data_IF_133159157996
#
_entry.id   IF_133159157996
#
_cell.length_a   1.000
_cell.length_b   1.000
_cell.length_c   1.000
_cell.angle_alpha   90.00
_cell.angle_beta   90.00
_cell.angle_gamma   90.00
#
_symmetry.space_group_name_H-M   'P 1'
#
loop_
_entity.id
_entity.type
_entity.pdbx_description
1 polymer ?
#
# COMPACT_ATOMS: atom_id res chain seq x y z
N UNK A 1 -0.13 8.18 -7.65
CA UNK A 1 -0.48 7.30 -8.12
C UNK A 1 0.24 6.81 -9.35
N UNK A 2 0.27 5.82 -10.12
CA UNK A 2 1.17 5.11 -10.91
C UNK A 2 0.47 5.31 -12.30
N UNK A 3 1.34 6.17 -13.10
CA UNK A 3 0.87 6.40 -14.68
C UNK A 3 1.64 5.71 -15.35
N UNK A 4 1.04 4.79 -16.25
CA UNK A 4 1.86 3.71 -17.29
C UNK A 4 1.16 4.91 -18.71
N UNK A 5 2.31 5.01 -19.92
CA UNK A 5 1.88 5.35 -21.35
C UNK A 5 2.76 4.67 -22.01
N UNK A 6 2.41 5.20 -23.66
CA UNK A 6 3.32 5.16 -23.85
C UNK A 6 3.67 6.29 -25.24
N UNK A 7 4.73 6.28 -25.55
CA UNK A 7 5.37 7.63 -26.04
C UNK A 7 6.59 6.90 -27.25
N UNK A 8 5.73 7.50 -28.46
CA UNK A 8 6.56 7.17 -29.52
C UNK A 8 7.02 5.78 -29.82
N UNK A 9 5.93 4.71 -29.25
CA UNK A 9 6.51 3.13 -29.65
C UNK A 9 6.99 2.87 -28.23
N UNK A 10 7.79 3.81 -27.59
CA UNK A 10 8.16 3.46 -25.95
C UNK A 10 7.37 3.37 -24.87
N UNK A 11 7.23 2.26 -23.77
CA UNK A 11 6.72 2.26 -22.86
C UNK A 11 6.80 3.35 -21.51
N UNK A 12 6.63 3.90 -21.32
CA UNK A 12 7.17 4.77 -19.99
C UNK A 12 5.87 4.27 -18.38
N UNK A 13 6.62 4.44 -17.48
CA UNK A 13 6.04 4.65 -16.23
C UNK A 13 6.64 5.99 -15.62
N UNK A 14 5.56 6.55 -15.25
CA UNK A 14 5.47 7.51 -14.62
C UNK A 14 4.90 7.86 -12.51
N UNK A 15 4.74 8.80 -11.54
CA UNK A 15 4.05 8.90 -10.97
C UNK A 15 3.65 10.48 -10.92
N UNK A 16 2.57 10.68 -10.08
CA UNK A 16 1.55 11.88 -9.90
C UNK A 16 1.35 12.13 -8.84
N UNK A 17 1.91 12.67 -7.73
CA UNK A 17 1.70 13.23 -6.27
C UNK A 17 0.88 14.10 -5.83
N UNK A 18 -0.10 13.83 -5.25
CA UNK A 18 -1.24 14.56 -5.22
C UNK A 18 -1.35 15.15 -3.95
N UNK A 19 -1.66 16.52 -3.93
CA UNK A 19 -1.72 17.10 -2.12
C UNK A 19 -3.18 16.96 -1.93
N UNK A 20 -2.79 16.38 -0.50
CA UNK A 20 -4.50 16.19 -0.22
C UNK A 20 -4.59 17.05 1.18
N UNK A 21 -5.97 17.17 1.78
CA UNK A 21 -5.67 17.84 2.56
C UNK A 21 -5.55 17.53 4.13
N UNK A 22 -5.72 18.54 5.06
CA UNK A 22 -5.03 17.70 6.57
C UNK A 22 -5.94 16.57 7.14
N UNK A 23 -6.91 16.29 6.47
CA UNK A 23 -7.74 14.62 6.63
C UNK A 23 -7.20 13.62 5.55
N UNK A 24 -6.68 13.73 4.90
CA UNK A 24 -5.66 13.91 3.89
C UNK A 24 -6.75 12.69 2.88
N UNK A 25 -8.18 13.39 2.66
CA UNK A 25 -9.49 13.08 1.87
C UNK A 25 -9.71 13.51 0.84
N UNK A 26 -8.94 14.68 0.62
CA UNK A 26 -9.60 15.47 -0.53
C UNK A 26 -8.33 15.80 -1.32
N UNK A 27 -8.42 16.00 -2.65
CA UNK A 27 -6.92 16.45 -3.22
C UNK A 27 -7.41 18.05 -3.43
N UNK A 28 -6.27 18.87 -2.80
CA UNK A 28 -6.48 20.55 -2.80
C UNK A 28 -5.81 21.07 -3.88
N UNK A 29 -5.15 20.49 -4.73
CA UNK A 29 -4.55 20.67 -5.60
C UNK A 29 -4.69 19.81 -6.85
N UNK A 30 -3.97 20.12 -8.21
CA UNK A 30 -4.15 19.21 -9.52
C UNK A 30 -2.84 18.61 -9.10
N UNK A 31 -3.17 17.18 -9.34
CA UNK A 31 -1.68 15.85 -9.45
C UNK A 31 -0.29 16.63 -10.14
N UNK A 32 0.68 16.63 -9.56
CA UNK A 32 1.94 17.13 -9.78
C UNK A 32 2.79 15.92 -10.19
N UNK A 33 3.32 16.16 -11.59
CA UNK A 33 4.45 15.17 -12.19
C UNK A 33 5.61 14.55 -11.23
N UNK A 34 6.05 13.47 -10.69
CA UNK A 34 6.79 13.57 -10.17
C UNK A 34 8.42 14.10 -10.57
N UNK A 35 8.00 14.28 -12.02
CA UNK A 35 9.82 14.32 -12.50
C UNK A 35 9.97 16.32 -12.39
N UNK A 36 9.06 16.79 -11.76
CA UNK A 36 9.23 18.10 -11.32
C UNK A 36 10.17 18.25 -9.73
N UNK A 37 10.07 17.05 -9.00
CA UNK A 37 10.86 17.15 -7.89
C UNK A 37 11.96 16.04 -8.57
N UNK A 38 12.78 15.97 -9.42
CA UNK A 38 13.87 14.89 -9.41
C UNK A 38 13.50 13.61 -10.35
N UNK A 39 14.69 12.89 -10.28
CA UNK A 39 14.80 11.65 -10.71
C UNK A 39 14.90 10.33 -9.59
N UNK A 40 15.19 10.91 -8.46
CA UNK A 40 14.88 10.01 -7.17
C UNK A 40 13.62 9.79 -6.76
N UNK A 41 12.86 10.63 -7.02
CA UNK A 41 11.39 10.78 -6.75
C UNK A 41 10.23 10.27 -7.56
N UNK A 42 10.92 9.44 -8.30
CA UNK A 42 10.31 9.38 -9.75
C UNK A 42 9.95 7.47 -9.82
N UNK A 43 9.43 7.25 -10.37
CA UNK A 43 9.11 5.56 -10.82
C UNK A 43 10.48 4.88 -9.92
N UNK A 44 11.74 5.29 -11.11
CA UNK A 44 12.87 3.93 -10.73
C UNK A 44 13.20 4.43 -9.87
N UNK A 45 13.59 5.68 -9.28
CA UNK A 45 14.46 5.95 -8.21
C UNK A 45 13.44 5.51 -6.71
N UNK A 46 12.27 5.61 -6.31
CA UNK A 46 10.96 4.72 -5.61
C UNK A 46 11.34 3.75 -5.40
N UNK A 47 11.42 2.97 -6.98
CA UNK A 47 11.74 1.36 -6.77
C UNK A 47 13.07 1.27 -6.49
N UNK A 48 14.46 1.20 -7.24
CA UNK A 48 15.65 1.16 -6.26
C UNK A 48 15.68 1.65 -4.43
N UNK A 49 14.75 2.58 -4.32
CA UNK A 49 14.79 2.66 -2.83
C UNK A 49 14.00 1.88 -1.77
N UNK A 50 12.91 1.21 -2.54
CA UNK A 50 12.16 0.50 -2.32
C UNK A 50 12.64 -1.15 -2.00
N UNK A 51 13.58 -1.45 -2.88
CA UNK A 51 14.50 -2.81 -3.07
C UNK A 51 15.59 -2.66 -1.90
N UNK A 52 16.33 -1.19 -1.93
CA UNK A 52 17.54 -1.35 -0.91
C UNK A 52 16.78 -0.85 0.38
N UNK A 53 15.73 -0.60 0.51
CA UNK A 53 14.91 -0.51 2.14
C UNK A 53 14.77 -2.03 2.62
N UNK A 54 14.28 -2.93 1.39
CA UNK A 54 13.68 -4.32 2.01
C UNK A 54 15.22 -5.14 1.98
N UNK A 55 16.03 -5.06 1.58
CA UNK A 55 17.67 -5.83 1.92
C UNK A 55 18.05 -5.43 3.09
N UNK A 56 18.02 -3.97 3.68
CA UNK A 56 18.14 -3.56 5.00
C UNK A 56 17.59 -4.26 5.75
N UNK A 57 16.10 -4.05 5.82
CA UNK A 57 15.22 -4.78 6.74
C UNK A 57 15.79 -6.11 6.60
N UNK A 58 16.00 -6.68 6.15
CA UNK A 58 16.59 -8.12 6.56
C UNK A 58 17.62 -8.72 6.92
N UNK A 59 18.63 -7.56 7.07
CA UNK A 59 19.86 -7.61 7.67
C UNK A 59 20.38 -6.97 8.86
N UNK A 60 19.45 -5.28 9.18
CA UNK A 60 19.85 -5.18 10.24
C UNK A 60 19.05 -5.40 11.46
N UNK A 61 19.27 -5.23 12.59
CA UNK A 61 18.22 -5.34 14.02
C UNK A 61 16.69 -4.41 13.74
N UNK A 62 16.54 -3.95 12.71
CA UNK A 62 15.78 -3.01 12.49
C UNK A 62 13.90 -3.87 12.97
N UNK A 63 13.68 -5.18 11.97
CA UNK A 63 12.70 -5.64 12.24
C UNK A 63 13.12 -6.19 14.18
N UNK A 64 14.07 -6.39 14.55
CA UNK A 64 13.64 -7.00 15.83
C UNK A 64 12.94 -5.41 16.82
N UNK A 65 14.09 -4.45 16.28
CA UNK A 65 13.32 -3.57 16.82
C UNK A 65 11.77 -2.65 16.90
N UNK A 66 11.35 -3.15 15.87
CA UNK A 66 10.39 -2.53 15.29
C UNK A 66 9.36 -3.33 16.12
N UNK A 67 9.80 -4.97 16.09
CA UNK A 67 8.70 -6.08 17.08
C UNK A 67 8.45 -5.86 18.09
N UNK A 68 10.15 -5.29 18.89
CA UNK A 68 9.71 -5.13 20.49
C UNK A 68 8.81 -3.63 20.65
N UNK A 69 8.65 -2.75 20.10
CA UNK A 69 7.66 -1.96 20.10
C UNK A 69 6.39 -2.33 20.01
N UNK A 70 6.22 -2.85 18.76
CA UNK A 70 5.06 -3.62 18.35
C UNK A 70 4.34 -4.82 19.82
N UNK A 71 5.40 -5.52 20.05
CA UNK A 71 5.02 -6.50 21.40
C UNK A 71 4.60 -5.81 22.29
N UNK A 72 5.39 -4.77 22.77
CA UNK A 72 5.20 -3.70 24.50
C UNK A 72 3.98 -3.46 23.73
N UNK A 73 3.33 -2.43 22.99
CA UNK A 73 1.92 -1.97 22.92
C UNK A 73 0.96 -2.73 22.69
N UNK A 74 1.13 -4.17 22.59
CA UNK A 74 0.29 -5.11 22.62
C UNK A 74 -0.14 -5.65 23.60
N UNK A 75 0.70 -5.42 24.87
CA UNK A 75 0.86 -6.22 26.16
C UNK A 75 -0.76 -5.89 26.93
N UNK A 76 -1.39 -6.67 27.72
CA UNK A 76 -2.73 -6.09 28.67
C UNK A 76 -3.75 -6.45 27.30
N UNK A 77 -3.40 -6.83 26.10
CA UNK A 77 -4.88 -6.78 25.26
C UNK A 77 -5.43 -5.57 24.71
N UNK A 78 -4.55 -4.55 24.25
CA UNK A 78 -5.61 -3.64 24.05
C UNK A 78 -6.62 -3.31 22.97
N UNK A 79 -7.69 -2.44 22.87
CA UNK A 79 -8.24 -1.91 22.19
C UNK A 79 -7.15 -1.32 21.09
N UNK A 80 -7.97 -1.46 19.48
CA UNK A 80 -7.31 -0.93 18.69
C UNK A 80 -7.41 0.13 19.03
N UNK A 81 -7.86 1.14 19.14
CA UNK A 81 -7.48 2.76 19.75
C UNK A 81 -6.39 2.73 20.65
N UNK A 82 -6.65 1.85 22.30
CA UNK A 82 -4.96 2.19 22.99
C UNK A 82 -4.18 1.36 22.11
N UNK A 83 -4.30 0.28 21.01
CA UNK A 83 -2.69 0.26 20.28
C UNK A 83 -2.41 1.15 19.76
N UNK A 84 -3.40 1.84 18.92
CA UNK A 84 -2.67 3.08 18.08
C UNK A 84 -1.96 4.18 18.49
N UNK A 85 -2.49 4.69 19.85
CA UNK A 85 -2.12 5.72 20.63
C UNK A 85 -0.85 5.19 21.57
N UNK A 86 -0.92 3.48 22.59
CA UNK A 86 0.82 3.33 22.54
C UNK A 86 1.77 3.49 21.45
N UNK A 87 1.17 2.62 20.17
CA UNK A 87 2.38 2.43 19.36
C UNK A 87 2.75 4.76 18.87
N UNK A 88 1.95 5.11 18.61
CA UNK A 88 1.83 6.49 18.42
C UNK A 88 3.36 7.20 19.18
N UNK A 89 2.56 6.69 20.40
CA UNK A 89 4.29 7.15 21.66
C UNK A 89 5.48 6.22 21.28
N UNK A 90 5.24 5.58 20.60
CA UNK A 90 6.47 4.70 20.46
C UNK A 90 7.15 5.13 19.07
N UNK A 91 6.59 6.00 18.48
CA UNK A 91 7.02 7.06 17.27
C UNK A 91 6.50 5.54 15.79
N UNK A 92 5.41 4.89 16.10
CA UNK A 92 5.10 3.90 15.32
C UNK A 92 3.66 4.16 14.60
N UNK A 93 3.48 4.48 13.37
CA UNK A 93 2.12 4.59 13.23
C UNK A 93 1.54 3.19 12.31
N UNK A 94 -0.07 2.86 12.94
CA UNK A 94 -0.38 1.69 12.39
C UNK A 94 -1.26 2.22 11.74
N UNK A 95 -1.27 1.27 10.19
CA UNK A 95 -2.33 1.57 9.09
C UNK A 95 -2.85 -0.15 9.03
N UNK A 96 -4.03 0.02 9.13
CA UNK A 96 -5.07 -1.21 8.73
C UNK A 96 -6.16 -0.79 7.84
N UNK A 97 -5.61 -1.71 6.79
CA UNK A 97 -6.55 -2.12 5.67
C UNK A 97 -7.48 -3.30 5.83
N UNK A 98 -9.17 -2.60 6.06
CA UNK A 98 -10.30 -3.59 5.46
C UNK A 98 -11.02 -3.70 4.31
N UNK A 99 -11.51 -4.85 4.03
CA UNK A 99 -12.56 -4.65 2.80
C UNK A 99 -13.75 -4.26 3.01
N UNK A 100 -14.94 -4.11 2.05
CA UNK A 100 -16.13 -4.08 2.02
C UNK A 100 -16.59 -4.14 3.12
N UNK A 101 -16.35 -5.85 3.75
CA UNK A 101 -17.01 -6.47 4.95
C UNK A 101 -16.66 -5.77 6.02
N UNK A 102 -15.69 -4.65 6.39
CA UNK A 102 -14.80 -4.21 7.75
C UNK A 102 -13.91 -5.34 7.95
N UNK A 103 -13.63 -6.80 7.14
CA UNK A 103 -12.75 -7.34 7.88
C UNK A 103 -11.03 -7.23 7.67
N UNK A 104 -10.17 -7.16 8.50
CA UNK A 104 -8.80 -6.69 8.42
C UNK A 104 -8.45 -7.44 7.43
N UNK A 105 -7.77 -6.83 6.29
CA UNK A 105 -7.37 -7.61 4.99
C UNK A 105 -5.68 -7.17 5.02
N UNK A 106 -5.12 -6.07 5.63
CA UNK A 106 -4.02 -5.85 5.66
C UNK A 106 -3.33 -5.14 6.94
N UNK A 107 -2.46 -4.86 7.05
CA UNK A 107 -1.65 -4.16 8.43
C UNK A 107 -0.19 -3.89 8.29
N UNK A 108 0.05 -2.48 8.47
CA UNK A 108 0.90 -1.68 8.03
C UNK A 108 1.70 -1.29 9.26
N UNK A 109 2.79 -1.53 9.55
CA UNK A 109 3.80 -0.67 10.67
C UNK A 109 4.03 0.75 10.05
N UNK A 110 4.77 1.40 10.43
CA UNK A 110 5.02 3.08 9.93
C UNK A 110 5.97 3.34 11.32
N UNK A 111 7.60 2.94 10.76
CA UNK A 111 8.11 3.38 12.16
C UNK A 111 9.02 4.77 11.88
N UNK A 112 9.06 5.58 12.53
CA UNK A 112 9.49 7.06 12.22
C UNK A 112 10.88 6.91 12.44
N UNK A 113 11.00 6.58 13.77
CA UNK A 113 12.54 6.09 14.49
C UNK A 113 13.30 5.31 13.49
N UNK A 114 13.25 4.50 12.56
CA UNK A 114 13.91 4.08 11.64
C UNK A 114 13.67 4.10 10.45
N UNK A 115 13.03 5.04 9.95
CA UNK A 115 12.07 5.69 8.25
C UNK A 115 11.66 4.20 7.82
N UNK A 116 11.61 3.05 8.53
CA UNK A 116 10.48 2.08 8.31
C UNK A 116 9.28 1.56 7.65
N UNK A 117 8.60 1.23 6.76
CA UNK A 117 7.67 1.44 6.47
C UNK A 117 7.54 -0.73 6.52
N UNK A 118 7.32 -0.99 7.31
CA UNK A 118 6.68 -2.77 6.98
C UNK A 118 5.10 -3.36 6.84
N UNK A 119 5.38 -4.03 6.30
CA UNK A 119 3.48 -5.26 6.32
C UNK A 119 3.67 -6.07 7.93
N UNK A 120 2.84 -5.72 8.12
CA UNK A 120 2.84 -7.27 9.80
C UNK A 120 3.15 -8.43 9.96
N UNK A 121 2.57 -9.13 8.44
CA UNK A 121 3.54 -10.42 7.92
C UNK A 121 4.69 -10.49 7.86
N UNK A 122 5.34 -9.20 7.47
CA UNK A 122 7.16 -9.45 7.59
C UNK A 122 7.97 -9.18 8.95
N UNK A 123 6.61 -8.52 10.03
CA UNK A 123 7.53 -9.03 11.12
C UNK A 123 7.17 -10.23 12.07
N UNK A 124 5.85 -10.97 11.45
CA UNK A 124 5.70 -12.38 11.99
C UNK A 124 4.53 -12.43 12.32
N UNK A 125 4.14 -14.04 11.73
CA UNK A 125 2.48 -14.40 11.94
C UNK A 125 1.63 -14.10 12.48
N UNK A 126 2.03 -13.68 13.96
CA UNK A 126 1.35 -12.73 15.41
C UNK A 126 1.10 -11.55 15.15
N UNK A 127 1.50 -10.37 14.00
CA UNK A 127 1.33 -9.07 13.20
C UNK A 127 0.37 -9.18 11.73
N UNK A 128 0.06 -10.36 11.75
CA UNK A 128 -0.43 -10.73 10.37
C UNK A 128 -2.09 -10.24 10.20
N UNK A 129 -2.68 -9.96 9.35
CA UNK A 129 -3.87 -9.14 9.17
C UNK A 129 -4.61 -10.38 9.85
N UNK A 130 -4.90 -11.92 10.17
CA UNK A 130 -5.51 -12.85 10.56
C UNK A 130 -5.56 -12.74 11.46
N UNK A 131 -4.01 -12.49 12.20
CA UNK A 131 -3.88 -12.41 13.79
C UNK A 131 -4.40 -11.03 14.47
N UNK A 132 -4.41 -9.84 13.18
CA UNK A 132 -5.29 -8.83 14.12
C UNK A 132 -6.93 -8.80 13.61
N UNK A 133 -7.25 -9.41 12.14
CA UNK A 133 -8.76 -9.62 12.36
C UNK A 133 -8.96 -10.83 13.30
N UNK A 134 -8.34 -11.38 14.03
CA UNK A 134 -8.49 -12.82 15.36
C UNK A 134 -8.75 -11.48 16.49
N UNK A 135 -8.11 -10.29 16.77
CA UNK A 135 -7.94 -9.55 17.43
C UNK A 135 -9.00 -8.42 17.88
N UNK A 136 -9.20 -7.91 16.79
CA UNK A 136 -9.84 -6.26 16.72
C UNK A 136 -11.38 -6.44 15.76
N UNK A 137 -11.31 -7.85 14.85
CA UNK A 137 -12.71 -8.12 13.66
C UNK A 137 -14.04 -8.23 14.38
N UNK A 138 -13.88 -8.33 15.38
CA UNK A 138 -15.47 -8.08 16.12
C UNK A 138 -15.67 -7.15 17.23
N UNK A 139 -14.91 -6.45 17.30
CA UNK A 139 -15.10 -4.90 17.78
C UNK A 139 -15.46 -3.76 16.54
N UNK A 140 -16.35 -3.59 16.02
CA UNK A 140 -16.82 -2.61 15.62
C UNK A 140 -16.67 -1.61 15.96
N UNK A 141 -15.69 -0.40 15.36
CA UNK A 141 -16.35 0.98 15.96
C UNK A 141 -16.44 1.60 14.86
N UNK A 142 -18.21 2.23 14.62
CA UNK A 142 -18.94 2.68 13.77
C UNK A 142 -18.51 4.27 13.47
N UNK A 143 -17.25 4.15 13.02
CA UNK A 143 -17.02 5.76 12.72
C UNK A 143 -15.42 6.14 11.74
N UNK A 144 -14.95 5.04 11.72
CA UNK A 144 -13.59 5.14 10.79
C UNK A 144 -13.81 4.73 9.50
N UNK A 145 -14.04 5.63 8.73
CA UNK A 145 -13.80 5.70 7.34
C UNK A 145 -12.67 5.58 6.90
N UNK A 146 -12.81 3.66 6.24
CA UNK A 146 -11.54 3.14 6.31
C UNK A 146 -11.22 3.14 4.46
N UNK A 147 -10.14 4.20 4.52
CA UNK A 147 -9.77 4.82 3.13
C UNK A 147 -9.27 3.40 2.36
N UNK A 148 -10.11 3.30 1.28
CA UNK A 148 -9.55 1.65 -0.01
C UNK A 148 -8.60 2.75 -0.34
N UNK A 149 -7.24 2.71 -0.45
CA UNK A 149 -6.11 2.88 -1.17
C UNK A 149 -5.79 1.50 -2.29
N UNK A 150 -6.95 0.46 -2.22
CA UNK A 150 -6.43 -0.49 -3.44
C UNK A 150 -6.71 -0.02 -4.76
N UNK A 151 -5.52 -0.25 -5.29
CA UNK A 151 -5.94 -0.25 -6.87
C UNK A 151 -5.94 -0.96 -7.73
N UNK A 152 -7.44 0.78 -8.02
CA UNK A 152 -8.53 -0.54 -9.02
C UNK A 152 -8.12 -1.18 -10.07
N UNK A 153 -8.40 -1.98 -10.06
CA UNK A 153 -7.75 -3.29 -11.34
C UNK A 153 -8.62 -2.71 -12.61
N UNK A 154 -7.52 -1.89 -13.30
CA UNK A 154 -8.14 -1.76 -14.72
C UNK A 154 -9.13 -2.95 -15.39
N UNK A 155 -9.91 -2.51 -15.72
CA UNK A 155 -10.86 -3.53 -16.83
C UNK A 155 -10.12 -4.25 -17.52
N UNK A 156 -10.32 -5.44 -17.01
CA UNK A 156 -9.55 -6.91 -18.15
C UNK A 156 -10.14 -6.09 -19.82
N UNK A 157 -9.44 -6.05 -20.64
CA UNK A 157 -9.05 -5.81 -21.71
C UNK A 157 -10.69 -6.77 -22.37
N UNK A 158 -11.48 -6.49 -22.98
CA UNK A 158 -12.50 -7.16 -24.17
C UNK A 158 -11.42 -8.02 -24.93
N UNK A 159 -11.05 -9.64 -25.19
CA UNK A 159 -10.50 -9.64 -26.50
C UNK A 159 -11.26 -10.06 -27.37
N UNK A 160 -11.26 -9.46 -28.20
CA UNK A 160 -11.65 -8.56 -29.53
C UNK A 160 -11.30 -10.34 -30.38
N UNK A 161 -12.47 -11.03 -30.64
CA UNK A 161 -12.39 -11.75 -31.04
C UNK A 161 -12.77 -11.54 -32.87
N UNK A 162 -11.60 -11.86 -33.84
CA UNK A 162 -11.27 -11.25 -34.84
C UNK A 162 -11.78 -12.66 -35.74
N UNK A 163 -13.24 -12.76 -36.07
CA UNK A 163 -13.46 -13.48 -37.26
C UNK A 163 -12.56 -13.55 -38.40
N UNK A 164 -11.89 -14.43 -38.41
CA UNK A 164 -11.36 -14.86 -39.52
C UNK A 164 -12.56 -15.21 -40.89
N UNK A 165 -12.52 -14.09 -41.74
CA UNK A 165 -13.49 -14.04 -43.21
C UNK A 165 -12.63 -14.84 -44.08
N UNK A 166 -13.10 -16.24 -43.99
CA UNK A 166 -12.58 -16.79 -45.15
C UNK A 166 -13.23 -16.79 -46.61
N UNK A 167 -12.64 -15.99 -47.47
CA UNK A 167 -13.66 -15.83 -48.89
C UNK A 167 -12.66 -16.73 -50.02
N UNK A 168 -14.20 -17.81 -50.18
CA UNK A 168 -13.64 -18.47 -51.27
C UNK A 168 -13.70 -18.04 -52.64
N UNK A 169 -12.43 -18.34 -53.13
CA UNK A 169 -11.85 -18.01 -54.72
C UNK A 169 -12.71 -18.83 -55.27
N UNK A 170 -13.87 -18.92 -56.32
CA UNK A 170 -14.20 -19.46 -57.20
C UNK A 170 -13.54 -19.18 -58.59
N UNK A 171 -12.93 -19.99 -59.31
CA UNK A 171 -12.31 -20.06 -60.57
C UNK A 171 -13.24 -20.45 -61.61
N UNK A 172 -13.75 -19.29 -62.76
CA UNK A 172 -13.90 -20.20 -63.89
C UNK A 172 -13.08 -19.26 -65.16
#
# INVERSE_FOLDING_TARGET
EEVRGERNGTPYRGLLYTLLDENGDKAVAAPLKSSLFGKEVGYDGLERHMERSAERFGKDDTRRQIRGRVDKALRGEPTEEELRERLRGARVDLYIRRNENGRIVGVTFIDHETRTVVNGSRLGKAYSANAFELRFGGKRNPGENTRDLSPKQAPAGRDGQRKRNTSRRRKV
#
